data_IF_161116817053
#
_entry.id   IF_161116817053
#
_cell.length_a   1.000
_cell.length_b   1.000
_cell.length_c   1.000
_cell.angle_alpha   90.00
_cell.angle_beta   90.00
_cell.angle_gamma   90.00
#
_symmetry.space_group_name_H-M   'P 1'
#
loop_
_entity.id
_entity.type
_entity.pdbx_description
1 polymer ?
#
# COMPACT_ATOMS: atom_id res chain seq x y z
N UNK A 1 12.63 25.70 -6.96
CA UNK A 1 11.70 24.72 -5.39
C UNK A 1 12.09 23.19 -5.49
N UNK A 2 12.83 22.49 -4.60
CA UNK A 2 13.07 21.02 -3.87
C UNK A 2 11.82 20.25 -3.67
N UNK A 3 12.10 19.23 -3.19
CA UNK A 3 10.59 18.49 -2.83
C UNK A 3 10.44 18.77 -1.61
N UNK A 4 11.59 18.91 -0.60
CA UNK A 4 12.01 18.85 0.84
C UNK A 4 11.15 20.59 1.01
N UNK A 5 11.32 20.95 0.60
CA UNK A 5 10.54 22.62 0.52
C UNK A 5 9.27 22.73 0.26
N UNK A 6 8.65 21.98 -1.24
CA UNK A 6 7.65 22.44 -1.16
C UNK A 6 6.67 21.25 -0.37
N UNK A 7 6.97 20.35 0.42
CA UNK A 7 6.70 19.28 1.50
C UNK A 7 6.27 20.05 2.64
N UNK A 8 7.39 21.03 3.15
CA UNK A 8 7.57 21.81 4.27
C UNK A 8 6.53 22.86 4.32
N UNK A 9 6.46 23.50 3.39
CA UNK A 9 5.63 24.40 3.13
C UNK A 9 4.61 24.35 2.62
N UNK A 10 3.98 23.17 2.36
CA UNK A 10 2.57 22.51 2.41
C UNK A 10 1.78 22.44 3.53
N UNK A 11 2.99 21.36 4.40
CA UNK A 11 2.96 21.07 5.80
C UNK A 11 2.56 21.88 6.70
N UNK A 12 3.35 23.00 6.59
CA UNK A 12 2.96 24.57 7.31
C UNK A 12 1.99 25.17 7.20
N UNK A 13 1.06 25.15 5.96
CA UNK A 13 -0.51 25.85 5.60
C UNK A 13 -1.34 25.16 6.09
N UNK A 14 -0.99 23.74 6.39
CA UNK A 14 -2.35 22.90 6.30
C UNK A 14 -2.32 22.31 7.33
N UNK A 15 -1.49 21.66 8.19
CA UNK A 15 -0.92 20.55 8.83
C UNK A 15 -0.78 19.59 8.16
N UNK A 16 -0.49 18.29 8.89
CA UNK A 16 0.14 17.09 8.40
C UNK A 16 -0.83 16.00 7.89
N UNK A 17 -1.55 16.08 6.67
CA UNK A 17 -2.57 14.64 6.54
C UNK A 17 -2.16 13.93 5.65
N UNK A 18 -2.43 12.56 5.54
CA UNK A 18 -1.54 11.92 4.64
C UNK A 18 -3.07 11.18 4.21
N UNK A 19 -3.08 10.91 2.66
CA UNK A 19 -4.04 9.92 2.75
C UNK A 19 -3.45 8.93 1.41
N UNK A 20 -3.28 7.37 1.18
CA UNK A 20 -2.54 6.67 0.99
C UNK A 20 -2.97 6.04 0.20
N UNK A 21 -2.44 5.20 -0.61
CA UNK A 21 -2.72 3.88 -1.13
C UNK A 21 -2.00 2.77 0.23
N UNK A 22 -3.43 2.02 0.27
CA UNK A 22 -3.36 0.73 1.21
C UNK A 22 -2.64 0.08 1.11
N UNK A 23 -2.12 -0.53 0.49
CA UNK A 23 -0.91 -1.61 -0.24
C UNK A 23 0.91 -1.39 1.04
N UNK A 24 1.51 -2.07 0.13
CA UNK A 24 2.86 -2.01 1.10
C UNK A 24 3.33 -1.11 0.48
N UNK A 25 3.53 -0.41 -0.72
CA UNK A 25 4.21 1.31 -1.68
C UNK A 25 3.05 1.91 -0.57
N UNK A 26 2.30 2.15 -0.64
CA UNK A 26 1.71 3.11 0.31
C UNK A 26 1.94 3.43 1.63
N UNK A 27 1.91 2.26 2.68
CA UNK A 27 2.37 1.63 3.78
C UNK A 27 3.96 2.29 4.26
N UNK A 28 4.90 1.65 2.84
CA UNK A 28 6.21 2.33 3.29
C UNK A 28 6.15 3.74 2.79
N UNK A 29 5.59 4.24 1.76
CA UNK A 29 5.97 5.60 1.72
C UNK A 29 5.38 6.42 3.03
N UNK A 30 4.20 6.66 3.20
CA UNK A 30 3.59 6.88 4.26
C UNK A 30 4.75 6.95 5.71
N UNK A 31 5.09 5.91 6.10
CA UNK A 31 6.06 5.31 6.71
C UNK A 31 6.74 6.42 6.74
N UNK A 32 7.71 6.72 5.60
CA UNK A 32 8.59 6.91 5.40
C UNK A 32 8.91 8.81 5.27
N UNK A 33 7.46 9.11 5.27
CA UNK A 33 6.84 10.60 5.14
C UNK A 33 6.94 10.99 6.22
N UNK A 34 6.16 10.17 7.45
CA UNK A 34 6.13 10.59 8.88
C UNK A 34 7.45 10.72 9.26
N UNK A 35 8.21 9.88 9.59
CA UNK A 35 9.56 9.80 9.91
C UNK A 35 10.24 10.91 9.42
N UNK A 36 9.92 11.37 7.93
CA UNK A 36 10.49 12.42 7.74
C UNK A 36 10.36 13.86 8.03
N UNK A 37 9.17 13.78 8.08
CA UNK A 37 8.15 14.92 8.39
C UNK A 37 8.56 15.09 10.23
N UNK A 38 8.24 14.04 10.75
CA UNK A 38 9.01 14.13 12.56
C UNK A 38 10.68 15.01 12.60
N UNK A 39 11.32 14.37 11.66
CA UNK A 39 12.82 15.15 11.90
C UNK A 39 13.06 16.69 11.23
N UNK A 40 11.54 17.05 10.96
CA UNK A 40 11.44 18.36 10.56
C UNK A 40 10.52 19.06 11.18
N UNK A 41 10.56 18.40 12.46
CA UNK A 41 9.61 19.30 13.40
C UNK A 41 8.12 19.54 13.66
N UNK A 42 7.84 18.26 12.46
CA UNK A 42 6.24 18.42 12.35
C UNK A 42 5.76 17.10 13.83
N UNK A 43 4.55 17.55 14.38
CA UNK A 43 3.87 16.56 15.46
C UNK A 43 2.89 15.75 14.33
N UNK A 44 3.29 14.64 13.92
CA UNK A 44 2.47 13.48 13.62
C UNK A 44 2.62 12.34 13.25
N UNK A 45 2.20 10.93 13.56
CA UNK A 45 2.24 9.79 13.67
C UNK A 45 1.19 8.94 12.76
N UNK A 46 0.96 8.11 13.09
CA UNK A 46 -0.14 6.49 12.57
C UNK A 46 -1.55 7.70 12.13
N UNK A 47 -1.77 8.50 13.27
CA UNK A 47 -3.40 9.40 12.98
C UNK A 47 -3.56 10.22 12.01
N UNK A 48 -2.58 10.52 11.59
CA UNK A 48 -2.44 11.55 10.09
C UNK A 48 -2.27 10.58 9.11
N UNK A 49 -2.36 9.39 8.81
CA UNK A 49 -2.55 8.61 8.04
C UNK A 49 -3.70 7.41 7.88
N UNK A 50 -4.59 7.95 6.41
CA UNK A 50 -5.54 7.40 5.86
C UNK A 50 -5.36 6.22 5.04
N UNK A 51 -5.76 4.88 5.03
CA UNK A 51 -5.43 4.16 4.44
C UNK A 51 -7.31 3.85 3.60
N UNK A 52 -8.20 4.58 2.78
CA UNK A 52 -8.97 4.32 2.04
C UNK A 52 -9.69 3.38 1.63
N UNK A 53 -10.48 2.30 1.81
CA UNK A 53 -11.12 1.30 1.33
C UNK A 53 -10.97 2.07 -0.46
N UNK A 54 -10.88 1.43 -1.69
CA UNK A 54 -10.97 1.98 -2.96
C UNK A 54 -12.68 2.40 -3.31
N UNK A 55 -12.93 1.39 -2.77
CA UNK A 55 -15.07 2.00 -2.71
C UNK A 55 -15.41 3.33 -1.81
N UNK A 56 -14.59 3.71 -0.98
CA UNK A 56 -14.76 5.06 -0.24
C UNK A 56 -14.36 6.14 -0.98
N UNK A 57 -12.76 5.89 -1.77
CA UNK A 57 -12.58 6.51 -2.33
C UNK A 57 -13.49 7.49 -3.38
N UNK A 58 -13.94 6.71 -4.20
CA UNK A 58 -14.74 7.19 -5.47
C UNK A 58 -15.29 8.46 -4.64
N UNK A 59 -15.62 9.60 -5.27
CA UNK A 59 -16.24 10.65 -4.70
C UNK A 59 -15.94 11.38 -3.65
N UNK A 60 -14.97 10.80 -3.14
CA UNK A 60 -14.42 11.47 -1.63
C UNK A 60 -13.84 12.63 -2.00
N UNK A 61 -14.36 14.04 -1.32
CA UNK A 61 -13.75 15.40 -0.89
C UNK A 61 -12.68 15.02 -0.37
N UNK A 62 -11.74 15.81 -0.83
CA UNK A 62 -9.99 15.88 -0.17
C UNK A 62 -10.04 17.18 -0.54
N UNK A 63 -9.34 17.74 1.00
CA UNK A 63 -8.89 19.04 1.24
C UNK A 63 -7.61 19.03 1.49
N UNK A 64 -6.31 19.96 1.37
CA UNK A 64 -5.27 19.96 2.19
C UNK A 64 -4.29 18.83 2.48
N UNK A 65 -4.47 17.43 1.60
CA UNK A 65 -3.94 15.99 1.89
C UNK A 65 -2.45 16.10 0.99
N UNK A 66 -1.89 15.48 1.71
CA UNK A 66 -0.16 14.61 0.91
C UNK A 66 -0.79 13.48 0.42
N UNK A 67 -0.79 13.14 -0.56
CA UNK A 67 -1.71 11.96 -1.31
C UNK A 67 -0.40 11.27 -1.66
N UNK A 68 -0.01 10.08 -1.65
CA UNK A 68 0.87 8.91 -1.82
C UNK A 68 -0.04 8.05 -2.58
N UNK A 69 0.21 7.50 -4.24
CA UNK A 69 0.17 6.88 -5.23
C UNK A 69 -1.48 7.00 -5.27
N UNK A 70 -2.06 7.98 -5.08
CA UNK A 70 -3.54 7.85 -5.10
C UNK A 70 -3.62 9.11 -6.37
N UNK A 71 -3.72 8.75 -7.94
CA UNK A 71 -3.46 9.76 -8.81
C UNK A 71 -4.84 10.09 -8.77
N UNK A 72 -5.42 11.52 -9.24
CA UNK A 72 -6.98 11.59 -10.25
C UNK A 72 -8.05 10.87 -10.20
N UNK A 73 -7.36 10.16 -11.08
CA UNK A 73 -7.57 8.91 -12.08
C UNK A 73 -8.66 7.64 -10.85
N UNK A 74 -7.97 7.32 -9.90
CA UNK A 74 -8.94 7.50 -8.47
C UNK A 74 -10.37 7.62 -8.34
N UNK A 75 -10.52 9.03 -8.61
CA UNK A 75 -12.23 9.46 -9.00
C UNK A 75 -12.60 10.28 -7.16
N UNK A 76 -11.71 10.58 -6.63
CA UNK A 76 -11.72 11.13 -5.57
C UNK A 76 -11.97 12.72 -6.13
N UNK A 77 -12.09 13.82 -5.45
CA UNK A 77 -12.63 15.35 -5.87
C UNK A 77 -11.70 15.93 -4.76
N UNK A 78 -10.70 16.84 -5.88
CA UNK A 78 -10.14 17.58 -4.58
C UNK A 78 -10.68 19.25 -4.47
N UNK A 79 -11.11 19.22 -3.30
CA UNK A 79 -12.27 20.77 -3.10
C UNK A 79 -11.11 22.13 -3.22
N UNK A 80 -9.58 21.89 -2.98
CA UNK A 80 -8.45 22.87 -2.65
C UNK A 80 -7.68 22.31 -3.36
N UNK A 81 -6.38 22.06 -2.90
CA UNK A 81 -5.09 21.51 -3.48
C UNK A 81 -4.93 20.36 -2.50
N UNK A 82 -3.91 19.63 -3.27
CA UNK A 82 -3.33 18.43 -2.71
C UNK A 82 -1.87 18.31 -3.22
N UNK A 83 -1.43 17.81 -2.31
CA UNK A 83 0.12 17.43 -2.78
C UNK A 83 0.54 16.12 -2.80
N UNK A 84 0.81 15.64 -4.11
CA UNK A 84 0.93 13.97 -4.47
C UNK A 84 2.38 13.55 -5.08
N UNK A 85 2.30 12.48 -4.61
CA UNK A 85 3.87 11.93 -4.79
C UNK A 85 3.18 10.54 -5.33
N UNK A 86 3.70 10.31 -6.23
CA UNK A 86 3.40 9.43 -7.64
C UNK A 86 4.35 9.14 -8.64
N UNK A 87 4.11 7.39 -8.97
CA UNK A 87 5.39 6.85 -9.73
C UNK A 87 4.72 6.39 -11.00
N UNK A 88 3.28 6.57 -11.05
CA UNK A 88 2.40 5.64 -11.90
C UNK A 88 2.10 6.80 -13.27
N UNK A 89 3.05 6.56 -14.27
CA UNK A 89 2.60 7.33 -15.78
C UNK A 89 3.94 8.86 -15.79
N UNK A 90 3.90 9.49 -14.76
CA UNK A 90 4.55 10.55 -14.46
C UNK A 90 4.91 10.57 -13.39
N UNK A 91 6.58 10.20 -13.27
CA UNK A 91 6.85 10.35 -11.50
C UNK A 91 7.41 11.84 -10.99
N UNK A 92 7.09 11.74 -9.74
CA UNK A 92 7.37 12.99 -8.80
C UNK A 92 6.28 13.58 -7.69
N UNK A 93 6.46 15.06 -7.93
CA UNK A 93 5.93 15.50 -6.95
C UNK A 93 4.96 16.44 -7.73
N UNK A 94 3.73 16.55 -7.12
CA UNK A 94 2.96 17.13 -8.26
C UNK A 94 2.28 18.18 -7.25
N UNK A 95 1.58 19.21 -7.53
CA UNK A 95 0.41 19.88 -6.90
C UNK A 95 -0.68 19.49 -8.05
N UNK A 96 -1.88 19.17 -7.26
CA UNK A 96 -3.13 18.95 -7.18
C UNK A 96 -4.16 19.63 -7.22
N UNK A 97 -4.72 20.45 -8.02
CA UNK A 97 -5.70 21.38 -7.75
C UNK A 97 -7.42 21.08 -7.54
N UNK A 98 -8.14 22.11 -7.55
CA UNK A 98 -9.62 21.79 -7.68
C UNK A 98 -9.53 21.58 -9.07
N UNK A 99 -11.12 21.09 -9.78
CA UNK A 99 -11.15 20.73 -11.20
C UNK A 99 -9.79 19.86 -11.82
N UNK A 100 -9.36 19.01 -10.96
CA UNK A 100 -8.11 18.20 -11.35
C UNK A 100 -6.97 18.68 -12.39
N UNK A 101 -6.82 19.87 -12.00
CA UNK A 101 -5.22 20.48 -12.61
C UNK A 101 -4.71 19.89 -11.74
N UNK A 102 -3.35 19.44 -12.56
CA UNK A 102 -2.19 18.77 -12.13
C UNK A 102 -1.18 19.87 -12.71
N UNK A 103 -0.55 20.67 -11.27
CA UNK A 103 0.97 21.14 -11.46
C UNK A 103 2.13 20.27 -10.88
N UNK A 104 2.67 20.26 -12.07
CA UNK A 104 4.14 19.60 -11.83
C UNK A 104 5.69 20.41 -11.09
N UNK A 105 5.43 20.11 -9.81
CA UNK A 105 6.47 20.75 -9.17
C UNK A 105 7.79 20.36 -9.03
N UNK A 106 7.60 18.83 -9.60
CA UNK A 106 9.52 17.70 -9.28
C UNK A 106 8.69 17.16 -10.64
N UNK A 107 9.54 16.93 -11.56
CA UNK A 107 9.35 15.42 -12.28
C UNK A 107 11.36 14.95 -12.29
N UNK A 108 11.05 13.51 -12.24
CA UNK A 108 11.77 12.85 -12.03
C UNK A 108 12.40 11.66 -12.62
N UNK A 109 13.25 10.73 -13.34
CA UNK A 109 13.11 9.19 -13.52
C UNK A 109 11.81 8.37 -13.05
N UNK A 110 11.84 7.44 -13.41
CA UNK A 110 10.82 5.88 -13.33
C UNK A 110 11.32 5.32 -11.89
N UNK A 111 10.41 5.41 -11.06
CA UNK A 111 10.99 4.52 -10.40
C UNK A 111 10.06 3.30 -9.93
N UNK A 112 10.55 2.02 -9.14
CA UNK A 112 9.43 1.22 -9.21
C UNK A 112 8.59 0.57 -7.85
N UNK A 113 8.49 2.08 -7.21
CA UNK A 113 7.86 2.16 -6.17
C UNK A 113 7.68 3.57 -5.97
N UNK A 114 6.68 4.15 -5.03
CA UNK A 114 6.31 5.60 -4.51
C UNK A 114 6.82 5.42 -2.97
N UNK A 115 6.98 4.55 -2.24
CA UNK A 115 8.29 4.80 -1.26
C UNK A 115 9.87 4.75 -1.42
N UNK A 116 10.32 4.53 -2.89
CA UNK A 116 12.04 4.59 -3.51
C UNK A 116 11.69 5.93 -3.89
N UNK A 117 10.39 6.59 -4.27
CA UNK A 117 10.40 8.02 -5.23
C UNK A 117 10.33 8.94 -4.00
N UNK A 118 9.56 8.26 -2.53
CA UNK A 118 9.87 9.26 -1.78
C UNK A 118 10.78 9.06 -0.65
N UNK A 119 11.69 8.20 -0.57
CA UNK A 119 13.14 8.32 0.23
C UNK A 119 14.37 8.79 -0.82
N UNK A 120 14.40 9.10 -2.15
CA UNK A 120 14.67 9.38 -3.50
C UNK A 120 14.23 11.13 -2.77
N UNK A 121 13.63 11.59 -3.34
CA UNK A 121 13.25 13.06 -3.17
C UNK A 121 13.26 13.89 -2.34
N UNK A 122 13.26 12.86 -1.17
CA UNK A 122 13.93 13.94 0.35
C UNK A 122 14.92 13.42 0.74
N UNK A 123 15.77 12.44 0.12
CA UNK A 123 17.20 12.01 0.27
C UNK A 123 17.04 11.45 1.81
N UNK A 124 16.32 10.39 1.75
CA UNK A 124 15.89 9.59 3.54
C UNK A 124 17.36 8.90 2.65
N UNK A 125 18.16 8.63 4.19
CA UNK A 125 19.00 7.53 4.36
C UNK A 125 18.76 6.71 5.11
N UNK A 126 17.88 5.04 4.18
CA UNK A 126 17.96 3.93 4.97
C UNK A 126 19.22 3.29 5.83
N UNK A 127 18.64 2.41 6.94
CA UNK A 127 19.17 1.68 7.16
C UNK A 127 19.08 0.18 6.87
N UNK A 128 20.41 -0.45 6.73
CA UNK A 128 20.35 -2.06 6.24
C UNK A 128 18.71 -2.53 6.42
N UNK A 129 18.07 -2.64 7.32
CA UNK A 129 17.10 -3.24 7.78
C UNK A 129 15.88 -2.37 6.63
N UNK A 130 15.95 -1.31 6.42
CA UNK A 130 15.16 -0.48 5.79
C UNK A 130 15.06 -0.94 4.25
N UNK A 131 16.59 -1.16 3.70
CA UNK A 131 16.61 -1.08 2.32
C UNK A 131 16.32 -2.57 1.76
N UNK A 132 16.62 -3.26 2.71
CA UNK A 132 15.74 -4.88 2.46
C UNK A 132 14.41 -5.01 2.11
N UNK A 133 13.86 -3.84 3.42
CA UNK A 133 12.25 -4.23 2.67
C UNK A 133 11.80 -3.27 1.88
N UNK A 134 12.14 -2.33 1.52
CA UNK A 134 12.38 -0.97 0.23
C UNK A 134 12.13 -2.06 -1.28
N UNK A 135 13.58 -2.87 -1.09
CA UNK A 135 13.74 -3.54 -2.06
C UNK A 135 12.55 -4.88 -2.39
N UNK A 136 12.30 -5.03 -1.44
CA UNK A 136 11.22 -6.09 -1.88
C UNK A 136 9.99 -5.96 -1.45
N UNK A 137 9.37 -4.22 -1.49
CA UNK A 137 8.71 -3.69 -1.84
C UNK A 137 8.05 -2.98 -3.27
N UNK A 138 9.92 -2.83 -4.16
CA UNK A 138 9.63 -2.77 -5.51
C UNK A 138 9.42 -3.75 -6.04
N UNK A 139 9.84 -5.24 -5.76
CA UNK A 139 9.13 -6.63 -6.21
C UNK A 139 7.93 -6.59 -6.19
N UNK A 140 7.10 -6.19 -5.16
CA UNK A 140 5.54 -6.26 -4.78
C UNK A 140 5.07 -5.71 -5.88
N UNK A 141 5.86 -4.17 -6.13
CA UNK A 141 4.60 -3.20 -7.00
C UNK A 141 5.44 -3.63 -8.32
N UNK A 142 5.77 -4.06 -8.50
CA UNK A 142 6.51 -4.38 -10.35
C UNK A 142 5.91 -5.94 -11.09
N UNK A 143 5.20 -6.50 -9.70
CA UNK A 143 4.46 -7.88 -9.81
C UNK A 143 5.90 -8.96 -9.92
N UNK A 144 6.77 -8.64 -9.20
CA UNK A 144 8.01 -9.61 -9.07
C UNK A 144 7.99 -10.01 -8.00
N UNK A 145 7.69 -10.21 -6.85
CA UNK A 145 7.76 -10.41 -5.52
C UNK A 145 8.17 -11.94 -5.63
N UNK A 146 7.52 -12.92 -6.17
CA UNK A 146 7.89 -14.47 -6.06
C UNK A 146 9.66 -14.60 -6.19
N UNK A 147 9.51 -13.82 -7.32
CA UNK A 147 11.96 -13.81 -7.23
C UNK A 147 12.49 -13.84 -6.11
N UNK A 148 12.04 -12.89 -5.23
CA UNK A 148 12.43 -12.96 -3.34
C UNK A 148 11.68 -13.89 -2.15
N UNK A 149 12.28 -14.20 -2.10
CA UNK A 149 11.76 -15.24 -0.86
C UNK A 149 11.26 -14.07 0.29
N UNK A 150 12.10 -13.04 0.49
CA UNK A 150 11.26 -11.97 1.54
C UNK A 150 10.92 -11.30 1.25
N UNK A 151 10.38 -10.93 -0.11
CA UNK A 151 9.36 -10.39 -0.68
C UNK A 151 8.28 -11.60 -0.70
N UNK A 152 8.60 -12.70 -0.81
CA UNK A 152 7.52 -13.08 -0.90
C UNK A 152 6.63 -13.72 -0.39
N UNK A 153 7.39 -13.43 1.09
CA UNK A 153 6.93 -14.01 2.37
C UNK A 153 5.68 -12.33 2.92
N UNK A 154 6.40 -11.55 2.52
CA UNK A 154 5.55 -10.11 3.09
C UNK A 154 4.26 -9.75 2.47
N UNK A 155 4.76 -9.99 0.99
CA UNK A 155 3.27 -10.00 0.26
C UNK A 155 2.11 -10.61 0.62
N UNK A 156 3.13 -12.43 1.04
CA UNK A 156 1.86 -13.39 1.71
C UNK A 156 1.05 -12.18 2.43
N UNK A 157 1.58 -12.19 3.99
CA UNK A 157 1.16 -11.23 4.42
C UNK A 157 0.24 -10.30 4.32
N UNK A 158 0.41 -9.55 3.69
CA UNK A 158 -0.46 -8.58 3.26
C UNK A 158 -1.51 -9.46 2.35
N UNK A 159 -1.79 -10.21 1.55
CA UNK A 159 -2.62 -11.03 0.39
C UNK A 159 -3.97 -11.44 1.63
N UNK A 160 -3.25 -12.18 2.70
CA UNK A 160 -4.04 -12.80 3.74
C UNK A 160 -4.92 -11.67 4.56
N UNK A 161 -4.40 -9.86 4.45
CA UNK A 161 -5.15 -9.10 5.20
C UNK A 161 -5.17 -7.85 3.89
N UNK A 162 -5.69 -8.11 2.97
CA UNK A 162 -6.04 -6.79 1.95
C UNK A 162 -6.98 -5.91 2.43
N UNK A 163 -8.10 -6.48 3.18
CA UNK A 163 -9.01 -6.07 3.84
C UNK A 163 -8.91 -5.66 5.06
N UNK A 164 -7.97 -5.98 5.80
CA UNK A 164 -8.01 -5.38 7.41
C UNK A 164 -7.25 -3.92 7.49
N UNK A 165 -7.94 -2.90 7.71
CA UNK A 165 -7.29 -1.35 8.68
C UNK A 165 -6.58 -2.04 9.37
N UNK A 166 -6.78 -2.83 10.97
CA UNK A 166 -5.84 -2.98 11.38
C UNK A 166 -4.52 -3.37 11.23
N UNK A 167 -4.18 -4.36 10.31
CA UNK A 167 -3.15 -4.92 9.73
C UNK A 167 -2.21 -3.58 9.44
N UNK A 168 -2.85 -2.49 8.29
CA UNK A 168 -2.00 -1.90 7.85
C UNK A 168 -1.52 -0.43 8.85
N UNK A 169 -2.50 -0.20 10.20
CA UNK A 169 -2.20 0.26 11.06
C UNK A 169 -1.08 -0.50 11.96
N UNK A 170 -1.16 -1.65 12.35
CA UNK A 170 -0.11 -2.34 12.67
C UNK A 170 1.23 -2.02 12.34
N UNK A 171 1.75 -2.21 10.78
CA UNK A 171 2.19 -2.15 10.02
C UNK A 171 2.97 -0.72 10.42
N UNK A 172 2.33 0.00 9.74
CA UNK A 172 2.87 1.75 9.44
C UNK A 172 3.55 2.45 11.32
N UNK A 173 2.63 1.68 12.30
CA UNK A 173 3.10 1.86 13.92
C UNK A 173 4.68 1.75 13.86
N UNK A 174 5.10 -0.08 14.05
CA UNK A 174 6.01 -0.64 14.03
C UNK A 174 7.08 0.16 12.86
N UNK A 175 7.00 0.50 11.63
CA UNK A 175 7.67 1.37 10.64
C UNK A 175 8.09 2.81 11.20
N UNK A 176 6.75 3.53 11.72
CA UNK A 176 7.11 4.36 11.85
C UNK A 176 8.31 4.86 13.30
N UNK A 177 8.00 3.71 14.20
CA UNK A 177 8.51 3.67 15.64
C UNK A 177 9.68 2.52 15.53
N UNK A 178 10.75 2.42 14.34
CA UNK A 178 11.36 1.71 14.12
C UNK A 178 11.69 0.09 14.44
N UNK A 179 10.62 -0.32 14.63
CA UNK A 179 10.33 -1.55 15.22
C UNK A 179 10.68 -2.52 13.88
N UNK A 180 12.20 -2.75 12.85
CA UNK A 180 11.68 -3.42 11.76
C UNK A 180 11.90 -4.76 12.46
N UNK A 181 12.59 -5.35 13.32
CA UNK A 181 12.77 -7.01 14.02
C UNK A 181 11.32 -7.75 13.99
N UNK A 182 10.69 -6.45 14.70
CA UNK A 182 9.36 -7.19 15.27
C UNK A 182 8.35 -7.28 14.31
N UNK A 183 8.61 -6.09 13.22
CA UNK A 183 7.56 -6.44 11.99
C UNK A 183 8.24 -7.13 11.05
N UNK A 184 8.99 -7.79 10.99
CA UNK A 184 9.66 -8.96 10.17
C UNK A 184 8.99 -10.11 10.48
N UNK A 185 8.85 -10.71 12.29
CA UNK A 185 8.39 -11.31 13.37
C UNK A 185 6.59 -11.74 12.70
N UNK A 186 6.29 -10.33 13.00
CA UNK A 186 4.80 -10.54 12.68
C UNK A 186 4.54 -10.50 11.39
N UNK A 187 5.20 -10.19 10.13
CA UNK A 187 4.95 -10.32 8.96
C UNK A 187 4.82 -11.82 8.89
N UNK A 188 6.33 -12.59 9.43
CA UNK A 188 6.47 -14.02 9.06
C UNK A 188 5.03 -14.95 9.66
N UNK A 189 4.75 -14.63 10.77
CA UNK A 189 3.04 -15.09 11.42
C UNK A 189 1.81 -14.57 10.57
N UNK A 190 1.79 -13.57 9.72
CA UNK A 190 0.68 -13.25 9.10
C UNK A 190 0.85 -14.26 7.89
N UNK A 191 1.76 -14.45 7.34
CA UNK A 191 2.84 -15.31 6.00
C UNK A 191 2.26 -16.49 5.98
N UNK A 192 1.92 -17.55 7.68
CA UNK A 192 1.84 -18.53 7.81
C UNK A 192 0.52 -18.94 7.74
N UNK A 193 -0.80 -17.64 8.14
CA UNK A 193 -1.74 -17.69 7.58
C UNK A 193 -2.64 -18.08 6.20
N UNK A 194 -1.95 -17.64 5.71
CA UNK A 194 -1.85 -17.48 4.07
C UNK A 194 -1.56 -18.70 3.54
N UNK A 195 -0.52 -19.43 4.08
CA UNK A 195 0.22 -20.95 3.88
C UNK A 195 -1.40 -21.55 4.05
N UNK A 196 -1.35 -21.78 5.10
CA UNK A 196 -2.58 -22.96 5.44
C UNK A 196 -4.31 -22.51 5.18
N UNK A 197 -4.32 -21.20 4.61
CA UNK A 197 -5.55 -21.38 3.45
C UNK A 197 -4.97 -21.71 2.27
N UNK A 198 -3.88 -21.60 1.53
CA UNK A 198 -3.70 -22.06 0.51
C UNK A 198 -3.93 -23.83 0.28
N UNK A 199 -3.74 -24.62 1.63
CA UNK A 199 -3.61 -25.68 1.52
C UNK A 199 -5.14 -25.90 1.80
N UNK A 200 -6.14 -25.07 2.25
CA UNK A 200 -7.60 -25.36 2.36
C UNK A 200 -8.14 -25.46 1.17
N UNK A 201 -7.89 -24.33 0.87
CA UNK A 201 -8.43 -24.18 -0.99
C UNK A 201 -7.85 -25.26 -1.70
N UNK A 202 -6.93 -26.05 -1.75
CA UNK A 202 -5.96 -27.07 -2.64
C UNK A 202 -6.89 -28.24 -2.09
N UNK A 203 -7.11 -28.39 -0.90
CA UNK A 203 -7.69 -29.45 -0.23
C UNK A 203 -9.44 -29.35 -1.13
N UNK A 204 -10.39 -28.11 -1.02
CA UNK A 204 -11.11 -27.99 -1.43
C UNK A 204 -11.67 -28.18 -3.04
N UNK A 205 -10.44 -28.02 -3.80
CA UNK A 205 -10.37 -27.95 -4.98
C UNK A 205 -10.49 -29.34 -4.88
N UNK A 206 -9.84 -30.51 -4.91
CA UNK A 206 -9.44 -31.49 -4.96
C UNK A 206 -10.42 -32.18 -4.69
N UNK A 207 -12.07 -31.59 -4.03
CA UNK A 207 -13.01 -32.12 -3.88
C UNK A 207 -14.42 -31.78 -4.73
N UNK A 208 -13.63 -30.87 -5.46
CA UNK A 208 -14.69 -30.70 -6.45
C UNK A 208 -14.71 -31.63 -7.33
N UNK A 209 -16.15 -32.48 -7.70
CA UNK A 209 -16.83 -32.82 -8.57
C UNK A 209 -17.05 -32.22 -9.80
N UNK A 210 -16.59 -32.49 -10.87
CA UNK A 210 -16.71 -32.05 -11.94
C UNK A 210 -18.38 -32.46 -12.20
N UNK A 211 -19.11 -31.29 -12.13
CA UNK A 211 -20.95 -31.50 -12.94
C UNK A 211 -21.13 -30.79 -14.09
N UNK A 212 -20.67 -31.55 -15.17
CA UNK A 212 -20.22 -31.12 -16.59
C UNK A 212 -20.17 -29.72 -16.40
N UNK A 213 -19.47 -29.53 -17.95
CA UNK A 213 -18.63 -28.32 -18.23
C UNK A 213 -19.35 -27.14 -18.64
N UNK A 214 -19.82 -26.64 -17.37
CA UNK A 214 -20.63 -25.37 -16.93
C UNK A 214 -20.65 -25.02 -16.08
N UNK A 215 -20.57 -25.75 -14.54
CA UNK A 215 -20.93 -24.91 -13.20
C UNK A 215 -19.91 -25.73 -12.21
N UNK A 216 -19.17 -25.66 -11.30
CA UNK A 216 -18.62 -25.60 -10.19
C UNK A 216 -19.55 -25.36 -9.09
N UNK A 217 -20.19 -26.32 -8.28
CA UNK A 217 -20.75 -25.82 -7.23
C UNK A 217 -19.83 -25.61 -5.97
N UNK A 218 -19.65 -24.62 -5.17
CA UNK A 218 -18.84 -24.47 -4.15
C UNK A 218 -20.15 -24.82 -3.06
N UNK A 219 -19.77 -26.14 -2.60
CA UNK A 219 -20.48 -26.49 -1.26
C UNK A 219 -19.88 -25.80 0.19
N UNK A 220 -20.20 -24.22 -0.16
CA UNK A 220 -19.90 -23.59 1.36
C UNK A 220 -20.37 -24.43 2.87
N UNK A 221 -19.60 -24.74 2.97
CA UNK A 221 -19.88 -25.73 4.77
C UNK A 221 -19.93 -24.24 5.61
N UNK A 222 -20.73 -23.82 5.96
CA UNK A 222 -20.60 -22.37 6.81
C UNK A 222 -19.96 -22.89 8.00
N UNK A 223 -18.96 -22.42 8.31
CA UNK A 223 -18.46 -22.90 9.75
C UNK A 223 -17.79 -21.58 9.65
N UNK A 224 -17.75 -20.53 10.08
CA UNK A 224 -17.42 -19.60 10.98
C UNK A 224 -16.53 -19.31 11.25
N UNK A 225 -15.62 -18.96 9.99
CA UNK A 225 -14.19 -17.64 9.57
C UNK A 225 -14.70 -17.50 8.60
N UNK A 226 -15.00 -16.31 8.12
CA UNK A 226 -15.07 -15.47 6.96
C UNK A 226 -13.78 -14.77 6.34
N UNK A 227 -13.18 -14.61 7.28
CA UNK A 227 -11.32 -14.19 6.34
C UNK A 227 -11.17 -15.15 5.29
N UNK A 228 -11.16 -16.59 5.60
CA UNK A 228 -10.34 -17.28 4.84
C UNK A 228 -10.98 -17.11 3.46
N UNK A 229 -12.25 -17.27 3.47
CA UNK A 229 -13.12 -17.26 1.87
C UNK A 229 -13.16 -15.87 1.38
N UNK A 230 -12.60 -15.12 1.35
CA UNK A 230 -12.52 -14.05 0.87
C UNK A 230 -10.80 -14.02 0.33
N UNK A 231 -10.15 -14.58 1.03
CA UNK A 231 -8.67 -14.35 0.21
C UNK A 231 -8.30 -15.51 -0.44
N UNK A 232 -9.60 -16.66 -0.54
CA UNK A 232 -9.54 -17.60 -1.84
C UNK A 232 -9.81 -16.90 -3.02
N UNK A 233 -11.38 -16.45 -2.58
CA UNK A 233 -11.57 -15.74 -3.94
C UNK A 233 -10.44 -14.93 -5.08
N UNK A 234 -9.81 -14.24 -4.04
CA UNK A 234 -8.79 -13.06 -4.76
C UNK A 234 -7.50 -14.19 -5.36
N UNK A 235 -7.51 -14.99 -4.69
CA UNK A 235 -6.50 -16.40 -5.29
C UNK A 235 -6.68 -16.80 -6.28
N UNK A 236 -8.05 -16.87 -6.59
CA UNK A 236 -9.14 -17.49 -8.13
C UNK A 236 -9.01 -16.80 -9.30
N UNK A 237 -9.09 -15.58 -8.73
CA UNK A 237 -9.17 -14.07 -9.67
C UNK A 237 -7.77 -13.85 -10.44
N UNK A 238 -6.93 -14.04 -10.06
CA UNK A 238 -5.09 -13.66 -9.89
C UNK A 238 -4.84 -15.11 -11.03
N UNK A 239 -5.16 -16.26 -10.40
CA UNK A 239 -4.77 -17.39 -11.48
C UNK A 239 -5.19 -17.19 -12.99
N UNK A 240 -6.26 -16.63 -13.13
CA UNK A 240 -6.97 -16.69 -14.39
C UNK A 240 -6.74 -15.92 -15.33
N UNK A 241 -5.70 -14.37 -14.43
CA UNK A 241 -5.08 -13.54 -15.16
C UNK A 241 -3.90 -13.50 -16.30
N UNK A 242 -3.35 -14.78 -15.46
CA UNK A 242 -1.70 -15.51 -16.44
C UNK A 242 -1.88 -16.42 -16.84
N UNK A 243 -2.48 -16.95 -17.29
CA UNK A 243 -3.09 -17.88 -18.49
C UNK A 243 -3.31 -17.39 -19.80
#
# INVERSE_FOLDING_TARGET
>A
MDAPTALVEFARRHGVKILSDGDWDGILASALLVKWLRKQGFKCGVSEVEFPKPRKLYSMKIKDYILVELPPSRGYIVEDEALLFDHHGVTGLFLVRRGEQIEKLIKTREFPSAARLVSFLLDIKLAKGYEKLLKAVDLIDTGESRKDSFAWMIHKAYLINTDSSEFRRIVLAMLIEDKIKDLIEYLREESKAYDKALEKINILESRVRSISNRIAFFTTILVSETRELFTASLCLDWKKNMT
#
